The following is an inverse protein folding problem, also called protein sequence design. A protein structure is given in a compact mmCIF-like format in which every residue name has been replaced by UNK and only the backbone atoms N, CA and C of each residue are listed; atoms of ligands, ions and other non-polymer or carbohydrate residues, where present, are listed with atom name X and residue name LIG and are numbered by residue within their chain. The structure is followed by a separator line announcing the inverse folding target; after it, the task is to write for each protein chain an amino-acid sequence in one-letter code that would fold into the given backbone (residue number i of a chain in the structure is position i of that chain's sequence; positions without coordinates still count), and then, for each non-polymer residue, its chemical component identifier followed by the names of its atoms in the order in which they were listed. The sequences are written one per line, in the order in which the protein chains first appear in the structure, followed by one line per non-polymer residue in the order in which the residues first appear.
data_IF_926931958976
#
_entry.id   IF_926931958976
#
_cell.length_a   1.000
_cell.length_b   1.000
_cell.length_c   1.000
_cell.angle_alpha   90.00
_cell.angle_beta   90.00
_cell.angle_gamma   90.00
#
_symmetry.space_group_name_H-M   'P 1'
#
loop_
_entity.id
_entity.type
_entity.pdbx_description
1 polymer ?
#
# COMPACT_ATOMS: atom_id res chain seq x y z
N UNK A 1 -10.67 21.13 -15.47
CA UNK A 1 -9.73 20.75 -14.17
C UNK A 1 -9.76 22.16 -13.91
N UNK A 2 -9.60 22.20 -12.10
CA UNK A 2 -9.30 22.52 -11.53
C UNK A 2 -7.52 23.15 -11.57
N UNK A 3 -7.01 24.40 -11.55
CA UNK A 3 -5.02 24.56 -11.52
C UNK A 3 -5.23 25.10 -10.30
N UNK A 4 -4.43 23.98 -9.37
CA UNK A 4 -4.02 24.50 -8.32
C UNK A 4 -2.79 24.50 -8.40
N UNK A 5 -2.04 25.87 -7.52
CA UNK A 5 -1.01 26.40 -7.57
C UNK A 5 0.26 25.68 -6.75
N UNK A 6 -0.20 24.96 -5.80
CA UNK A 6 0.51 24.27 -4.65
C UNK A 6 0.21 23.20 -3.90
N UNK A 7 0.70 21.74 -4.10
CA UNK A 7 -0.48 21.29 -3.33
C UNK A 7 0.58 20.80 -1.66
N UNK A 8 -0.80 20.65 -0.57
CA UNK A 8 -0.18 20.79 0.39
C UNK A 8 -0.41 19.26 1.11
N UNK A 9 0.82 18.00 0.84
CA UNK A 9 0.27 16.79 1.67
C UNK A 9 0.52 16.32 2.91
N UNK A 10 -0.75 15.95 3.13
CA UNK A 10 -0.08 15.83 5.12
C UNK A 10 -0.23 14.65 5.32
N UNK A 11 1.08 13.56 5.87
CA UNK A 11 0.99 12.31 6.25
C UNK A 11 -0.18 12.19 7.55
N UNK A 12 -1.10 11.03 6.48
CA UNK A 12 -2.22 10.33 7.71
C UNK A 12 -1.80 9.01 8.31
N UNK A 13 -0.91 8.34 7.77
CA UNK A 13 -0.45 6.98 8.41
C UNK A 13 -0.27 6.90 10.06
N UNK A 14 -0.58 5.55 10.00
CA UNK A 14 -1.03 5.24 11.55
C UNK A 14 0.09 6.29 12.94
N UNK A 15 1.33 6.16 12.20
CA UNK A 15 2.42 6.74 13.26
C UNK A 15 2.16 8.62 13.40
N UNK A 16 2.12 9.08 12.11
CA UNK A 16 1.68 10.24 12.17
C UNK A 16 0.25 11.13 12.62
N UNK A 17 -0.82 9.74 12.13
CA UNK A 17 -2.19 10.31 13.11
C UNK A 17 -2.08 10.04 14.51
N UNK A 18 -1.23 9.13 15.26
CA UNK A 18 -0.81 9.00 16.49
C UNK A 18 -0.56 10.41 17.30
N UNK A 19 0.67 11.07 16.36
CA UNK A 19 1.46 12.00 16.55
C UNK A 19 0.67 13.10 16.46
N UNK A 20 -0.82 13.17 16.48
CA UNK A 20 -1.49 14.37 15.68
C UNK A 20 -2.37 15.20 14.45
N UNK A 21 -1.85 14.12 13.33
CA UNK A 21 -1.84 14.98 12.01
C UNK A 21 -3.33 14.82 11.01
N UNK A 22 -4.47 14.62 12.04
CA UNK A 22 -5.71 14.55 12.39
C UNK A 22 -6.00 16.25 12.47
N UNK A 23 -5.80 16.69 13.90
CA UNK A 23 -6.47 17.89 14.21
C UNK A 23 -5.33 18.83 12.91
N UNK A 24 -3.95 18.00 13.33
CA UNK A 24 -3.38 19.22 11.88
C UNK A 24 -3.94 19.74 10.33
N UNK A 25 -4.13 18.42 10.06
CA UNK A 25 -5.17 18.78 8.59
C UNK A 25 -6.31 19.78 8.67
N UNK A 26 -7.24 19.30 9.91
CA UNK A 26 -8.19 20.41 9.69
C UNK A 26 -7.90 21.49 10.55
N UNK A 27 -6.72 21.77 10.40
CA UNK A 27 -6.39 23.55 11.27
C UNK A 27 -6.21 23.77 9.63
N UNK A 28 -5.01 22.94 8.65
CA UNK A 28 -4.95 23.32 7.43
C UNK A 28 -5.95 23.85 6.68
N UNK A 29 -7.13 22.60 6.30
CA UNK A 29 -8.19 23.22 6.01
C UNK A 29 -9.06 24.46 6.42
N UNK A 30 -9.04 24.72 7.55
CA UNK A 30 -9.62 26.06 7.93
C UNK A 30 -8.90 27.58 7.77
N UNK A 31 -7.15 27.19 7.76
CA UNK A 31 -6.84 28.48 7.67
C UNK A 31 -6.38 28.40 6.02
N UNK A 32 -6.75 27.88 4.68
CA UNK A 32 -6.51 27.71 3.54
C UNK A 32 -8.06 28.78 3.57
N UNK A 33 -8.93 28.15 3.82
CA UNK A 33 -10.23 28.82 3.38
C UNK A 33 -10.45 30.40 4.09
N UNK A 34 -9.73 30.69 5.15
CA UNK A 34 -10.01 31.99 6.02
C UNK A 34 -9.20 33.23 5.18
N UNK A 35 -7.66 32.08 4.63
CA UNK A 35 -7.18 33.24 3.92
C UNK A 35 -8.09 33.43 2.12
N UNK A 36 -8.55 33.10 1.54
CA UNK A 36 -9.24 32.85 0.33
C UNK A 36 -8.27 31.51 -0.46
N UNK A 37 -7.73 30.89 0.17
CA UNK A 37 -6.42 29.75 -0.65
C UNK A 37 -7.10 28.37 -0.83
N UNK A 38 -7.83 28.42 -0.47
CA UNK A 38 -8.75 26.68 -0.71
C UNK A 38 -8.93 26.30 -2.56
N UNK A 39 -9.21 27.32 -3.36
CA UNK A 39 -9.13 27.20 -5.14
C UNK A 39 -8.08 27.02 -5.29
N UNK A 40 -6.68 27.32 -4.90
CA UNK A 40 -5.31 28.17 -5.38
C UNK A 40 -4.58 26.40 -4.95
N UNK A 41 -4.89 26.24 -3.68
CA UNK A 41 -4.22 25.13 -2.88
C UNK A 41 -4.81 23.70 -2.59
N UNK A 42 -4.17 22.88 -3.09
CA UNK A 42 -5.31 21.62 -2.85
C UNK A 42 -4.46 20.98 -1.43
N UNK A 43 -5.33 20.36 -0.76
CA UNK A 43 -4.89 20.30 0.47
C UNK A 43 -4.73 18.70 0.32
N UNK A 44 -4.31 17.77 0.79
CA UNK A 44 -4.28 16.19 0.33
C UNK A 44 -3.89 15.31 1.48
N UNK A 45 -4.14 14.41 2.01
CA UNK A 45 -4.42 13.00 2.82
C UNK A 45 -2.88 12.42 2.35
N UNK A 46 -2.12 11.93 2.81
CA UNK A 46 -1.39 10.81 2.08
C UNK A 46 -0.94 9.97 2.58
N UNK A 47 -0.17 8.70 1.98
CA UNK A 47 0.52 7.66 3.00
C UNK A 47 1.66 8.09 3.54
N UNK A 48 2.04 7.41 4.41
CA UNK A 48 3.02 6.97 5.39
C UNK A 48 4.52 7.43 4.36
N UNK A 49 4.83 8.57 5.02
CA UNK A 49 6.96 8.69 4.20
C UNK A 49 7.33 8.00 4.95
N UNK A 50 7.44 7.30 6.15
CA UNK A 50 8.73 6.47 6.86
C UNK A 50 9.54 6.53 7.59
N UNK A 51 9.25 8.06 7.82
CA UNK A 51 10.52 8.65 9.12
C UNK A 51 9.53 9.66 10.13
N UNK A 52 8.81 8.36 10.82
CA UNK A 52 8.01 8.24 12.03
C UNK A 52 8.43 9.34 12.96
N UNK A 53 9.88 9.41 12.86
CA UNK A 53 10.14 10.02 14.31
C UNK A 53 10.10 11.80 13.94
N UNK A 54 9.77 12.12 12.98
CA UNK A 54 9.98 13.41 12.27
C UNK A 54 8.36 13.88 12.09
N UNK A 55 7.80 13.20 12.27
CA UNK A 55 5.82 13.22 12.13
C UNK A 55 5.62 14.43 12.72
N UNK A 56 3.92 14.75 13.19
CA UNK A 56 3.50 14.98 11.45
C UNK A 56 4.41 15.06 10.40
N UNK A 57 4.23 14.77 9.52
CA UNK A 57 5.26 15.44 8.20
C UNK A 57 4.14 16.25 7.31
N UNK A 58 4.52 17.06 6.75
CA UNK A 58 3.94 17.96 5.69
C UNK A 58 4.99 17.93 4.49
N UNK A 59 4.48 17.97 3.36
CA UNK A 59 5.52 18.30 2.28
C UNK A 59 4.35 19.14 0.97
N UNK A 60 5.22 20.15 1.25
CA UNK A 60 4.60 21.46 0.19
C UNK A 60 5.15 21.05 -1.50
N UNK A 61 4.20 21.20 -2.32
CA UNK A 61 4.95 21.16 -3.82
C UNK A 61 4.10 22.34 -4.39
N UNK A 62 5.07 22.48 -5.78
CA UNK A 62 5.78 22.01 -6.50
C UNK A 62 7.50 21.80 -5.83
N UNK A 63 7.40 22.84 -4.98
CA UNK A 63 8.91 22.84 -4.35
C UNK A 63 9.79 21.47 -4.09
N UNK A 64 8.48 21.05 -3.13
CA UNK A 64 9.02 19.62 -2.41
C UNK A 64 9.57 20.13 -1.31
N UNK A 65 9.05 20.89 -0.55
CA UNK A 65 9.54 21.20 0.69
C UNK A 65 9.03 20.43 2.11
N UNK A 66 10.00 19.80 2.53
CA UNK A 66 10.01 18.82 3.29
C UNK A 66 9.68 19.17 4.98
N UNK A 67 8.73 19.50 5.51
CA UNK A 67 8.24 19.93 7.00
C UNK A 67 7.93 18.86 7.80
N UNK A 68 9.28 18.95 9.22
CA UNK A 68 8.87 18.15 10.33
C UNK A 68 8.50 18.77 11.71
N UNK A 69 7.56 17.58 12.05
CA UNK A 69 7.27 17.54 13.21
C UNK A 69 6.20 19.24 13.40
N UNK A 70 5.17 19.32 12.19
CA UNK A 70 4.50 20.46 12.18
C UNK A 70 3.25 20.20 13.12
N UNK A 71 2.90 21.28 13.78
CA UNK A 71 1.75 21.22 14.85
C UNK A 71 0.80 22.26 14.34
N UNK A 72 -0.36 21.81 14.79
CA UNK A 72 -1.53 23.17 14.60
C UNK A 72 -1.30 24.28 14.24
N UNK A 73 -0.38 24.64 15.36
CA UNK A 73 -0.19 26.15 15.98
C UNK A 73 0.83 26.49 15.07
N UNK A 74 1.47 25.85 13.92
CA UNK A 74 2.34 26.38 13.44
C UNK A 74 1.80 26.40 11.80
N UNK A 75 0.48 26.29 11.77
CA UNK A 75 -0.30 26.23 10.25
C UNK A 75 -0.26 27.51 10.21
N UNK A 76 -0.69 28.25 10.99
CA UNK A 76 -0.87 30.02 10.20
C UNK A 76 0.26 30.55 9.87
N UNK A 77 1.37 30.55 10.45
CA UNK A 77 2.80 31.15 9.90
C UNK A 77 3.23 30.15 8.23
N UNK A 78 3.08 28.58 8.63
CA UNK A 78 3.47 27.86 7.57
C UNK A 78 2.95 28.65 6.28
N UNK A 79 1.42 28.65 6.32
CA UNK A 79 0.46 28.94 5.15
C UNK A 79 0.86 30.47 4.54
N UNK A 80 0.67 31.29 5.32
CA UNK A 80 1.88 32.80 5.54
C UNK A 80 3.04 32.72 4.47
N UNK A 81 4.20 32.39 5.52
CA UNK A 81 5.22 32.36 4.67
C UNK A 81 5.47 31.71 3.12
N UNK A 82 5.10 30.71 3.80
CA UNK A 82 5.15 29.30 2.31
C UNK A 82 3.69 29.50 1.35
N UNK A 83 2.59 29.41 1.59
CA UNK A 83 1.92 29.53 0.37
C UNK A 83 1.55 30.78 -0.05
N UNK A 84 1.22 31.74 1.13
CA UNK A 84 0.75 33.09 0.45
C UNK A 84 2.26 33.99 -0.05
N UNK A 85 3.07 34.18 0.74
CA UNK A 85 4.57 34.92 0.39
C UNK A 85 5.54 34.42 -0.16
N UNK A 86 5.46 33.21 -0.41
CA UNK A 86 6.58 31.83 -1.40
C UNK A 86 7.79 31.49 -0.65
N UNK A 87 7.95 31.99 0.49
CA UNK A 87 9.32 31.60 1.65
C UNK A 87 9.39 30.72 2.30
N UNK A 88 9.93 29.72 1.80
CA UNK A 88 10.19 28.67 2.81
C UNK A 88 10.22 28.75 4.44
N UNK A 89 9.63 27.95 5.07
CA UNK A 89 9.62 28.31 6.53
C UNK A 89 10.44 27.31 7.16
N UNK A 90 11.75 27.81 6.79
CA UNK A 90 13.34 27.44 7.59
C UNK A 90 13.05 26.51 8.68
N UNK A 91 12.49 27.20 9.71
CA UNK A 91 12.30 26.51 11.11
C UNK A 91 11.78 25.16 11.06
N UNK A 92 11.33 24.71 10.38
CA UNK A 92 10.29 23.42 10.69
C UNK A 92 11.06 22.53 9.29
N UNK A 93 12.12 23.06 8.56
CA UNK A 93 12.34 21.84 7.56
C UNK A 93 13.42 21.16 8.65
N UNK A 94 13.95 19.58 7.46
CA UNK A 94 14.86 18.88 8.63
C UNK A 94 15.89 19.23 8.95
N UNK A 95 16.58 18.77 10.04
CA UNK A 95 17.88 19.56 10.10
C UNK A 95 18.63 18.23 10.44
N UNK A 96 19.45 18.47 9.62
CA UNK A 96 21.11 17.35 10.09
C UNK A 96 21.25 16.82 11.42
N UNK A 97 21.56 16.08 11.68
CA UNK A 97 21.99 15.88 13.14
C UNK A 97 23.47 16.05 13.40
N UNK A 98 24.05 16.27 12.68
CA UNK A 98 25.63 16.44 12.75
C UNK A 98 26.00 17.90 13.44
N UNK A 99 26.76 18.85 13.50
CA UNK A 99 27.30 19.60 14.11
C UNK A 99 27.10 20.99 13.32
N UNK A 100 27.04 20.89 11.92
CA UNK A 100 26.56 21.59 11.07
C UNK A 100 25.29 22.22 10.96
N UNK A 101 24.12 21.16 11.55
CA UNK A 101 22.95 21.75 11.27
C UNK A 101 22.59 22.19 10.02
N UNK A 102 22.46 21.56 9.04
CA UNK A 102 21.90 21.81 7.95
C UNK A 102 20.62 21.80 7.48
N UNK A 103 19.81 22.73 6.88
CA UNK A 103 18.74 23.05 6.89
C UNK A 103 18.41 21.83 5.75
N UNK A 104 17.47 20.95 5.30
CA UNK A 104 17.44 20.35 3.98
C UNK A 104 16.22 20.77 3.74
N UNK A 105 16.15 21.43 2.27
CA UNK A 105 14.48 21.83 2.08
C UNK A 105 13.65 20.59 1.11
N UNK A 106 14.64 19.92 0.35
CA UNK A 106 13.82 18.58 -0.34
C UNK A 106 13.94 17.38 0.51
N UNK A 107 13.09 16.82 -0.32
CA UNK A 107 12.68 15.45 0.67
C UNK A 107 13.64 14.31 -0.07
N UNK A 108 14.19 14.53 -1.31
CA UNK A 108 14.96 12.99 -1.66
C UNK A 108 16.65 13.63 -1.20
N UNK A 109 17.13 14.93 -0.61
CA UNK A 109 18.45 15.65 0.00
C UNK A 109 18.32 14.76 1.34
N UNK A 110 17.17 14.50 2.32
CA UNK A 110 17.07 13.81 3.56
C UNK A 110 18.35 12.73 3.43
N UNK A 111 19.13 12.55 4.52
CA UNK A 111 20.56 11.52 4.09
C UNK A 111 19.35 10.45 4.51
N UNK A 112 18.13 10.31 5.49
CA UNK A 112 17.19 8.95 5.67
C UNK A 112 16.80 8.65 4.72
N UNK A 113 16.40 9.10 3.51
CA UNK A 113 15.79 9.13 2.17
C UNK A 113 16.68 8.96 0.97
N UNK A 114 17.92 9.56 0.89
CA UNK A 114 18.67 10.03 -0.19
C UNK A 114 19.26 8.79 -0.69
N UNK A 115 19.57 7.39 0.50
CA UNK A 115 20.03 6.37 -0.04
C UNK A 115 19.21 5.12 -0.63
N UNK A 116 17.59 5.17 -0.05
CA UNK A 116 16.71 4.57 -0.44
C UNK A 116 16.74 4.07 -1.93
N UNK A 117 16.33 3.07 -2.28
CA UNK A 117 15.46 2.99 -3.48
C UNK A 117 13.81 2.27 -2.89
N UNK A 118 13.00 3.27 -3.44
CA UNK A 118 11.63 3.20 -2.70
C UNK A 118 10.52 2.03 -4.05
N UNK A 119 10.75 0.92 -4.11
CA UNK A 119 10.39 0.20 -5.09
C UNK A 119 8.90 0.06 -4.71
N UNK A 120 8.75 -0.74 -3.73
CA UNK A 120 7.38 -0.99 -2.95
C UNK A 120 6.67 -0.26 -2.21
N UNK A 121 7.14 0.99 -1.78
CA UNK A 121 7.02 2.27 -1.16
C UNK A 121 7.25 3.23 -2.18
N UNK A 122 7.02 3.25 -3.53
CA UNK A 122 6.78 4.16 -4.63
C UNK A 122 5.69 5.44 -4.56
N UNK A 123 4.63 4.87 -4.07
CA UNK A 123 3.94 5.67 -3.83
C UNK A 123 3.81 6.04 -2.46
N UNK A 124 4.09 5.93 -1.55
CA UNK A 124 3.76 5.91 -0.05
C UNK A 124 4.29 7.21 0.26
N UNK A 125 3.28 8.35 0.62
CA UNK A 125 3.98 9.66 0.65
C UNK A 125 3.84 10.54 -0.43
N UNK A 126 3.25 10.18 -1.72
CA UNK A 126 3.12 10.73 -2.63
C UNK A 126 1.24 10.66 -3.23
N UNK A 127 0.53 9.55 -3.16
CA UNK A 127 -0.55 9.63 -3.01
C UNK A 127 -1.69 10.10 -1.87
N UNK A 128 -3.08 10.30 -2.13
CA UNK A 128 -3.90 9.58 -1.36
C UNK A 128 -4.37 8.29 -1.54
N UNK A 129 -4.37 7.42 -0.69
CA UNK A 129 -4.57 5.95 -0.34
C UNK A 129 -6.04 5.80 -0.97
N UNK A 130 -6.77 7.05 -0.82
CA UNK A 130 -8.29 6.68 -0.76
C UNK A 130 -8.52 6.87 -2.30
N UNK A 131 -7.97 7.27 -2.61
CA UNK A 131 -8.13 8.00 -4.56
C UNK A 131 -7.71 6.93 -5.23
N UNK A 132 -8.80 6.09 -5.88
CA UNK A 132 -7.78 5.23 -6.78
C UNK A 132 -6.73 6.00 -8.12
N UNK A 133 -7.80 7.45 -8.26
CA UNK A 133 -7.37 8.37 -9.38
C UNK A 133 -5.97 8.50 -9.52
N UNK A 134 -5.61 8.75 -8.13
CA UNK A 134 -4.00 8.94 -8.11
C UNK A 134 -2.81 7.74 -8.01
N UNK A 135 -3.54 6.80 -7.58
CA UNK A 135 -2.73 5.28 -7.93
C UNK A 135 -2.69 5.27 -9.69
N UNK A 136 -3.66 5.38 -10.58
CA UNK A 136 -3.79 5.09 -12.01
C UNK A 136 -2.76 6.09 -12.27
N UNK A 137 -3.16 7.70 -12.56
CA UNK A 137 -2.28 8.79 -12.61
C UNK A 137 -0.38 8.53 -12.53
N UNK A 138 0.04 7.45 -11.53
CA UNK A 138 1.22 6.79 -11.31
C UNK A 138 1.49 5.55 -11.68
N UNK A 139 0.73 5.11 -12.94
CA UNK A 139 0.88 4.14 -13.50
C UNK A 139 0.11 2.66 -13.16
N UNK A 140 -0.66 3.08 -11.72
CA UNK A 140 -1.44 1.65 -11.25
C UNK A 140 -2.46 2.13 -12.12
N UNK A 141 -2.67 -0.18 -12.29
CA UNK A 141 -2.94 -0.92 -12.95
C UNK A 141 -2.49 -1.02 -14.33
N UNK A 142 -1.51 -0.29 -14.97
CA UNK A 142 -1.12 -0.36 -16.54
C UNK A 142 -0.60 -1.65 -16.45
N UNK A 143 -0.18 -2.11 -15.86
CA UNK A 143 0.44 -3.16 -15.55
C UNK A 143 -0.42 -4.89 -15.55
N UNK A 144 -1.84 -4.80 -14.75
CA UNK A 144 -2.51 -5.39 -15.22
C UNK A 144 -3.31 -5.61 -16.55
N UNK A 145 -3.79 -4.06 -16.90
CA UNK A 145 -4.25 -3.98 -18.17
C UNK A 145 -2.82 -4.83 -19.48
N UNK A 146 -1.41 -4.78 -19.55
CA UNK A 146 -1.05 -5.40 -20.35
C UNK A 146 -1.16 -6.80 -20.42
N UNK A 147 -1.02 -7.16 -19.01
CA UNK A 147 -1.17 -8.36 -18.85
C UNK A 147 -2.33 -9.36 -19.22
N UNK A 148 -3.37 -8.70 -18.79
CA UNK A 148 -5.03 -9.18 -19.40
C UNK A 148 -4.91 -9.25 -20.73
N UNK A 149 -4.71 -8.11 -21.57
CA UNK A 149 -5.17 -7.52 -22.74
C UNK A 149 -4.01 -7.78 -23.87
N UNK A 150 -2.13 -8.30 -23.42
CA UNK A 150 -1.24 -8.74 -24.53
C UNK A 150 -0.60 -9.77 -24.25
N UNK A 151 -0.29 -10.17 -23.07
CA UNK A 151 0.22 -11.27 -22.38
C UNK A 151 -0.74 -12.58 -21.90
N UNK A 152 -0.27 -13.89 -22.80
CA UNK A 152 -0.84 -15.18 -22.11
C UNK A 152 -0.21 -15.38 -20.98
N UNK A 153 -0.89 -16.16 -19.88
CA UNK A 153 -0.12 -16.22 -18.42
C UNK A 153 0.59 -16.78 -18.32
N UNK A 154 1.30 -18.19 -18.86
CA UNK A 154 2.54 -18.43 -19.35
C UNK A 154 3.80 -17.70 -19.31
N UNK A 155 3.77 -16.64 -20.43
CA UNK A 155 4.72 -15.29 -20.77
C UNK A 155 4.48 -14.62 -19.35
N UNK A 156 3.50 -14.34 -18.89
CA UNK A 156 3.44 -13.24 -17.75
C UNK A 156 4.17 -14.01 -16.52
N UNK A 157 3.82 -15.44 -16.51
CA UNK A 157 4.49 -15.64 -15.42
C UNK A 157 6.13 -16.44 -15.37
N UNK A 158 6.85 -16.41 -16.92
CA UNK A 158 8.14 -16.49 -16.77
C UNK A 158 8.43 -15.29 -16.53
N UNK A 159 8.22 -13.83 -17.02
CA UNK A 159 8.17 -12.58 -16.77
C UNK A 159 8.84 -12.47 -14.97
N UNK A 160 7.98 -13.07 -14.19
CA UNK A 160 7.87 -13.04 -12.95
C UNK A 160 8.91 -14.28 -12.03
N UNK A 161 9.08 -15.35 -13.46
CA UNK A 161 9.85 -15.66 -12.71
C UNK A 161 11.53 -15.29 -13.17
N UNK A 162 11.74 -14.46 -13.91
CA UNK A 162 13.18 -13.92 -14.81
C UNK A 162 13.28 -12.75 -13.91
N UNK A 163 12.12 -11.65 -13.49
CA UNK A 163 12.08 -11.02 -12.52
C UNK A 163 13.37 -11.31 -10.71
N UNK A 164 13.40 -13.12 -10.56
CA UNK A 164 13.87 -13.08 -9.13
C UNK A 164 13.21 -12.85 -8.01
N UNK A 165 12.31 -12.39 -8.07
CA UNK A 165 10.81 -11.89 -6.97
C UNK A 165 11.33 -13.16 -6.22
N UNK A 166 11.20 -13.17 -4.53
CA UNK A 166 11.19 -14.09 -4.12
C UNK A 166 10.36 -13.73 -2.90
N UNK A 167 9.50 -14.31 -1.95
CA UNK A 167 8.41 -14.18 -1.23
C UNK A 167 9.18 -13.82 0.01
N UNK A 168 9.09 -12.00 0.60
CA UNK A 168 8.82 -11.09 1.10
C UNK A 168 8.55 -11.59 2.90
N UNK A 169 7.81 -12.64 3.11
CA UNK A 169 7.72 -12.68 4.74
C UNK A 169 8.82 -13.82 5.15
N UNK A 170 9.65 -13.65 5.02
CA UNK A 170 10.75 -14.03 5.58
C UNK A 170 11.26 -15.05 5.17
N UNK A 171 10.60 -16.87 4.62
CA UNK A 171 10.73 -17.89 4.03
C UNK A 171 12.24 -17.62 2.59
N UNK A 172 11.54 -16.19 1.81
CA UNK A 172 12.45 -16.72 0.46
C UNK A 172 12.43 -17.46 -0.25
N UNK A 173 11.07 -17.91 -0.46
CA UNK A 173 10.83 -19.01 -1.64
C UNK A 173 10.61 -17.79 -3.24
N UNK A 174 11.38 -18.42 -3.85
CA UNK A 174 11.16 -17.88 -5.34
C UNK A 174 9.80 -18.01 -5.67
N UNK A 175 9.57 -16.84 -5.91
CA UNK A 175 7.73 -16.41 -6.01
C UNK A 175 7.15 -16.80 -7.70
N UNK A 176 7.90 -16.74 -8.88
CA UNK A 176 7.08 -17.42 -9.80
C UNK A 176 7.68 -19.03 -10.02
N UNK A 177 8.39 -19.69 -8.94
CA UNK A 177 8.00 -20.80 -8.83
C UNK A 177 7.23 -21.33 -8.14
N UNK A 178 6.59 -20.87 -6.88
CA UNK A 178 5.03 -20.87 -6.15
C UNK A 178 4.33 -20.76 -7.23
N UNK A 179 4.07 -19.56 -7.75
CA UNK A 179 3.26 -19.45 -8.84
C UNK A 179 2.30 -20.99 -9.91
N UNK A 180 3.95 -21.35 -10.35
CA UNK A 180 4.03 -22.34 -11.10
C UNK A 180 3.47 -23.51 -10.79
N UNK A 181 3.81 -23.81 -9.34
CA UNK A 181 3.47 -25.02 -8.73
C UNK A 181 1.64 -25.06 -8.52
N UNK A 182 1.08 -23.66 -8.61
CA UNK A 182 -0.48 -23.42 -8.01
C UNK A 182 -0.92 -23.60 -9.70
N UNK A 183 -0.34 -22.78 -11.08
CA UNK A 183 -0.97 -23.06 -12.13
C UNK A 183 -1.02 -24.89 -12.57
N UNK A 184 0.44 -25.25 -12.36
CA UNK A 184 0.26 -26.17 -12.31
C UNK A 184 -0.62 -27.96 -11.78
N UNK A 185 -1.08 -26.94 -10.59
CA UNK A 185 -2.08 -28.47 -9.70
C UNK A 185 -2.72 -28.56 -10.24
N UNK A 186 -3.56 -29.83 -10.36
CA UNK A 186 -5.36 -30.61 -10.72
C UNK A 186 -6.39 -29.34 -10.25
N UNK A 187 -7.28 -29.69 -11.28
CA UNK A 187 -8.82 -28.81 -10.15
C UNK A 187 -9.19 -27.68 -11.14
N UNK A 188 -10.21 -27.47 -10.98
CA UNK A 188 -10.82 -26.02 -12.33
C UNK A 188 -10.71 -24.95 -11.02
N UNK A 189 -10.90 -25.13 -9.66
CA UNK A 189 -10.91 -23.82 -8.49
C UNK A 189 -9.62 -23.98 -7.64
N UNK A 190 -9.09 -22.38 -7.53
CA UNK A 190 -7.64 -22.55 -6.98
C UNK A 190 -8.19 -21.15 -6.40
N UNK A 191 -7.18 -20.83 -5.25
CA UNK A 191 -7.32 -19.42 -4.43
C UNK A 191 -5.91 -18.58 -4.02
N UNK A 192 -6.22 -17.28 -4.47
CA UNK A 192 -4.70 -16.73 -3.87
C UNK A 192 -4.81 -16.40 -2.63
N UNK A 193 -4.29 -16.08 -2.20
CA UNK A 193 -3.91 -15.23 -0.48
C UNK A 193 -2.78 -14.83 -0.40
N UNK A 194 -3.81 -13.35 0.46
CA UNK A 194 -2.76 -12.03 0.62
C UNK A 194 -2.14 -12.21 2.56
N UNK A 195 -1.64 -12.76 3.24
CA UNK A 195 -1.15 -12.79 4.33
C UNK A 195 -0.54 -11.20 4.63
N UNK A 196 -1.57 -10.45 5.54
CA UNK A 196 -1.25 -9.41 6.50
C UNK A 196 -1.48 -9.48 7.43
N UNK A 197 -1.22 -11.02 7.65
CA UNK A 197 -0.88 -10.92 9.72
C UNK A 197 -0.04 -10.48 10.10
N UNK A 198 0.96 -9.53 9.84
CA UNK A 198 1.97 -9.11 10.06
C UNK A 198 2.20 -9.01 11.95
N UNK A 199 2.55 -10.15 12.27
CA UNK A 199 2.64 -10.61 13.79
C UNK A 199 3.56 -9.95 14.49
N UNK A 200 4.67 -9.66 13.98
CA UNK A 200 6.13 -9.94 14.22
C UNK A 200 6.33 -8.34 14.76
N UNK A 201 6.45 -8.57 16.20
CA UNK A 201 6.79 -6.97 16.64
C UNK A 201 8.26 -6.31 16.14
N UNK A 202 7.74 -4.88 16.40
CA UNK A 202 8.50 -4.08 15.29
C UNK A 202 8.29 -4.37 13.53
N UNK A 203 7.39 -5.26 13.26
CA UNK A 203 7.30 -5.23 12.01
C UNK A 203 6.28 -4.07 12.12
N UNK A 204 6.48 -3.54 10.37
CA UNK A 204 4.86 -2.36 9.95
C UNK A 204 5.45 -2.08 8.43
N UNK A 205 5.82 -2.87 7.41
CA UNK A 205 6.11 -2.61 6.05
C UNK A 205 5.05 -3.54 5.65
N UNK A 206 4.52 -4.18 6.25
CA UNK A 206 3.14 -4.72 5.33
C UNK A 206 1.89 -3.68 6.00
N UNK A 207 1.78 -3.10 6.98
CA UNK A 207 1.11 -1.95 7.25
C UNK A 207 0.96 -0.68 6.72
N UNK A 208 2.74 -0.39 6.21
CA UNK A 208 3.00 1.19 5.70
C UNK A 208 2.37 1.02 4.37
N UNK A 209 2.49 -0.26 3.70
CA UNK A 209 1.88 -0.76 2.22
C UNK A 209 0.98 -0.87 2.12
N UNK A 210 -0.45 -1.40 3.10
CA UNK A 210 -1.68 -1.42 3.09
C UNK A 210 -2.65 -0.22 3.48
N UNK A 211 -1.78 0.51 4.33
CA UNK A 211 -2.28 2.41 4.53
C UNK A 211 -2.01 3.17 3.32
N UNK A 212 -0.72 3.13 2.83
CA UNK A 212 -0.28 3.90 2.10
C UNK A 212 -0.91 3.75 0.39
N UNK A 213 -0.62 2.62 0.05
CA UNK A 213 -0.57 2.22 -1.39
C UNK A 213 -1.53 0.66 -1.75
N UNK A 214 -2.73 0.88 -0.76
CA UNK A 214 -3.47 -0.63 -1.32
C UNK A 214 -3.70 -0.86 -2.38
N UNK A 215 -3.85 -0.27 -3.71
CA UNK A 215 -4.03 -0.67 -5.05
C UNK A 215 -3.10 -1.18 -5.74
N UNK A 216 -1.60 -1.32 -4.97
CA UNK A 216 -0.66 -1.90 -5.31
C UNK A 216 -0.45 -3.60 -4.74
N UNK A 217 -1.19 -3.88 -3.90
CA UNK A 217 -1.60 -4.81 -3.24
C UNK A 217 -2.51 -5.70 -4.17
N UNK A 218 -3.37 -4.99 -4.79
CA UNK A 218 -4.79 -5.32 -5.27
C UNK A 218 -4.20 -6.17 -6.35
N UNK A 219 -3.71 -4.93 -6.82
CA UNK A 219 -3.13 -5.05 -8.28
C UNK A 219 -2.37 -5.94 -8.15
N UNK A 220 -2.01 -7.00 -8.06
CA UNK A 220 -0.54 -7.73 -7.43
C UNK A 220 -0.96 -9.33 -7.24
N UNK A 221 -2.54 -9.14 -6.52
CA UNK A 221 -3.31 -10.23 -6.63
C UNK A 221 -4.24 -10.48 -8.00
N UNK A 222 -4.31 -9.61 -8.49
CA UNK A 222 -5.13 -10.10 -10.27
C UNK A 222 -4.07 -10.46 -11.02
N UNK A 223 -2.93 -9.83 -11.30
CA UNK A 223 -2.27 -10.80 -11.79
C UNK A 223 -1.52 -12.20 -11.41
N UNK A 224 -1.16 -12.26 -10.02
CA UNK A 224 -1.39 -13.82 -9.51
C UNK A 224 -2.10 -14.57 -9.92
N UNK A 225 -2.93 -14.24 -9.24
CA UNK A 225 -4.70 -14.82 -9.95
C UNK A 225 -5.07 -15.08 -11.27
N UNK A 226 -4.49 -14.34 -12.43
CA UNK A 226 -4.40 -14.32 -14.02
C UNK A 226 -3.78 -15.48 -14.18
N UNK A 227 -2.66 -15.37 -13.65
CA UNK A 227 -1.26 -16.65 -13.70
C UNK A 227 -1.29 -17.74 -13.20
N UNK A 228 -1.85 -18.11 -12.22
CA UNK A 228 -2.49 -19.06 -11.67
C UNK A 228 -3.70 -19.72 -12.26
N UNK A 229 -4.59 -19.15 -12.59
CA UNK A 229 -6.27 -19.20 -13.00
C UNK A 229 -7.10 -19.45 -11.56
N UNK A 230 -6.86 -18.16 -11.39
CA UNK A 230 -8.19 -18.13 -9.80
C UNK A 230 -8.57 -17.02 -10.04
N UNK A 231 -10.03 -17.31 -10.00
CA UNK A 231 -11.56 -16.49 -9.83
C UNK A 231 -11.33 -15.84 -8.16
N UNK A 232 -11.07 -16.21 -7.49
CA UNK A 232 -11.25 -15.66 -6.27
C UNK A 232 -10.38 -15.76 -5.44
N UNK A 233 -10.19 -14.90 -4.50
CA UNK A 233 -8.49 -14.63 -3.34
C UNK A 233 -9.23 -13.68 -2.49
N UNK A 234 -8.12 -13.59 -1.66
CA UNK A 234 -8.19 -13.38 0.08
C UNK A 234 -7.56 -12.29 0.98
N UNK A 235 -7.53 -11.58 1.16
CA UNK A 235 -6.88 -10.54 1.59
C UNK A 235 -6.93 -11.23 3.91
N UNK A 236 -6.15 -11.94 4.41
CA UNK A 236 -5.73 -11.88 5.70
C UNK A 236 -5.48 -10.99 6.25
N UNK A 237 -6.30 -9.90 7.11
CA UNK A 237 -5.63 -8.71 6.98
C UNK A 237 -5.82 -8.70 9.18
N UNK A 238 -4.99 -8.59 10.03
CA UNK A 238 -4.79 -8.64 11.43
C UNK A 238 -5.89 -7.36 11.77
N UNK A 239 -6.76 -8.12 12.86
CA UNK A 239 -7.72 -6.79 13.41
C UNK A 239 -7.27 -5.41 14.04
N UNK A 240 -5.55 -5.39 14.66
CA UNK A 240 -4.90 -4.52 15.33
C UNK A 240 -4.63 -3.89 13.33
N UNK A 241 -4.90 -3.90 12.75
CA UNK A 241 -4.62 -2.97 11.58
C UNK A 241 -6.07 -2.76 11.14
N UNK A 242 -7.14 -1.39 11.74
CA UNK A 242 -8.41 -1.12 11.52
C UNK A 242 -8.32 -0.15 10.28
N UNK A 243 -6.92 1.02 9.99
CA UNK A 243 -6.97 1.85 9.00
C UNK A 243 -6.56 1.06 7.74
N UNK A 244 -5.79 0.21 7.67
CA UNK A 244 -5.60 -1.06 6.31
C UNK A 244 -6.90 -1.41 5.83
N UNK A 245 -7.65 -2.15 7.23
CA UNK A 245 -8.66 -3.15 7.00
C UNK A 245 -9.88 -1.69 5.98
N UNK A 246 -10.14 -0.56 6.33
CA UNK A 246 -10.68 0.53 5.55
C UNK A 246 -10.28 0.66 4.58
N UNK A 247 -9.32 1.18 4.37
CA UNK A 247 -8.49 1.48 3.18
C UNK A 247 -8.53 0.19 2.15
N UNK A 248 -8.70 -1.09 2.24
CA UNK A 248 -8.44 -2.48 1.45
C UNK A 248 -9.95 -2.12 1.27
N UNK A 249 -10.92 -2.45 2.27
CA UNK A 249 -12.23 -2.33 1.95
C UNK A 249 -12.58 -1.17 0.70
N UNK A 250 -12.35 0.21 0.97
CA UNK A 250 -12.64 1.45 -0.48
C UNK A 250 -11.52 0.83 -1.40
N UNK A 251 -10.09 0.79 -1.36
CA UNK A 251 -10.05 0.28 -2.67
C UNK A 251 -10.23 -1.10 -3.54
N UNK A 252 -11.12 -1.74 -2.93
CA UNK A 252 -11.86 -2.86 -3.59
C UNK A 252 -13.09 -2.23 -4.23
N UNK A 253 -13.82 -1.63 -3.22
CA UNK A 253 -15.30 -0.85 -3.72
C UNK A 253 -14.51 0.33 -5.23
N UNK A 254 -13.81 1.05 -4.96
CA UNK A 254 -13.16 1.62 -6.10
C UNK A 254 -12.74 0.87 -7.12
N UNK A 255 -12.05 -0.86 -7.07
CA UNK A 255 -11.73 -1.14 -8.27
C UNK A 255 -12.80 -1.91 -8.90
N UNK A 256 -13.75 -2.65 -8.27
CA UNK A 256 -15.60 -2.59 -8.57
C UNK A 256 -15.92 -2.05 -9.58
N UNK A 257 -15.90 -0.48 -8.56
CA UNK A 257 -16.51 0.22 -9.67
C UNK A 257 -16.29 1.01 -10.67
N UNK A 258 -14.81 0.86 -10.88
CA UNK A 258 -14.62 0.86 -12.35
C UNK A 258 -13.94 -0.44 -13.13
N UNK A 259 -14.65 -1.77 -12.82
CA UNK A 259 -14.44 -3.10 -13.61
C UNK A 259 -12.55 -3.70 -13.83
N UNK A 260 -12.16 -2.99 -12.52
CA UNK A 260 -11.03 -3.04 -12.59
C UNK A 260 -10.82 -5.11 -11.71
N UNK A 261 -11.90 -5.11 -10.62
CA UNK A 261 -12.46 -6.55 -10.63
C UNK A 261 -13.71 -6.54 -10.60
N UNK A 262 -14.07 -8.26 -10.21
CA UNK A 262 -15.35 -8.24 -10.37
C UNK A 262 -15.04 -9.47 -11.58
N UNK A 263 -16.17 -9.49 -12.48
CA UNK A 263 -16.45 -10.13 -13.83
C UNK A 263 -15.88 -10.07 -14.82
N UNK A 264 -15.37 -10.37 -15.87
CA UNK A 264 -15.23 -10.04 -17.24
C UNK A 264 -14.19 -8.66 -17.08
N UNK A 265 -13.07 -8.66 -16.05
CA UNK A 265 -11.89 -7.87 -15.92
C UNK A 265 -11.92 -6.72 -17.44
N UNK A 266 -12.15 -5.48 -17.22
CA UNK A 266 -11.36 -4.82 -18.58
C UNK A 266 -11.83 -5.56 -19.87
N UNK A 267 -12.89 -6.05 -19.78
CA UNK A 267 -13.92 -6.54 -20.84
C UNK A 267 -13.61 -8.17 -21.64
N UNK A 268 -12.26 -8.59 -21.01
CA UNK A 268 -11.55 -9.78 -21.14
C UNK A 268 -12.64 -11.10 -20.28
N UNK A 269 -12.32 -12.16 -20.68
CA UNK A 269 -12.59 -13.45 -20.13
C UNK A 269 -12.51 -14.01 -18.52
N UNK A 270 -11.92 -12.87 -17.95
CA UNK A 270 -10.99 -12.97 -16.99
C UNK A 270 -11.61 -12.12 -15.72
N UNK A 271 -12.39 -13.20 -14.70
CA UNK A 271 -12.97 -12.75 -13.58
C UNK A 271 -12.26 -13.39 -12.39
N UNK A 272 -12.58 -12.34 -11.70
CA UNK A 272 -11.74 -11.95 -10.15
C UNK A 272 -12.47 -11.66 -8.56
N UNK A 273 -12.68 -12.22 -7.97
CA UNK A 273 -13.36 -11.62 -6.84
C UNK A 273 -12.43 -11.91 -5.16
N UNK A 274 -12.07 -10.62 -5.01
CA UNK A 274 -11.57 -10.25 -3.32
C UNK A 274 -12.27 -10.43 -2.06
N UNK A 275 -11.82 -10.85 -1.18
CA UNK A 275 -12.46 -10.65 0.17
C UNK A 275 -11.66 -10.48 1.09
N UNK A 276 -11.79 -9.46 2.08
CA UNK A 276 -11.32 -9.30 3.40
C UNK A 276 -11.35 -10.31 4.28
N UNK A 277 -10.46 -10.92 4.92
CA UNK A 277 -11.22 -11.70 6.04
C UNK A 277 -10.52 -11.28 7.10
N UNK A 278 -10.99 -10.34 8.69
CA UNK A 278 -10.42 -9.95 9.36
C UNK A 278 -9.91 -11.12 10.54
N UNK A 279 -8.62 -11.04 10.72
CA UNK A 279 -8.30 -11.30 11.48
C UNK A 279 -9.08 -11.61 13.30
N UNK A 280 -8.29 -12.52 14.28
CA UNK A 280 -8.96 -12.60 15.58
C UNK A 280 -7.80 -12.01 16.29
N UNK A 281 -6.51 -12.00 16.51
CA UNK A 281 -5.98 -11.72 17.10
C UNK A 281 -4.56 -12.91 17.64
N UNK A 282 -4.51 -13.77 16.51
CA UNK A 282 -4.28 -14.54 16.99
C UNK A 282 -2.27 -14.66 15.90
N UNK A 283 -1.27 -14.57 16.73
CA UNK A 283 0.37 -14.03 16.09
C UNK A 283 0.02 -16.03 15.17
N UNK A 284 -0.05 -16.69 15.62
CA UNK A 284 0.34 -18.27 15.02
C UNK A 284 -0.51 -17.89 13.85
N UNK A 285 -1.44 -17.32 13.62
CA UNK A 285 -2.76 -17.14 12.13
C UNK A 285 -1.56 -16.39 10.60
N UNK A 286 -0.27 -16.15 11.34
CA UNK A 286 0.86 -15.21 10.27
C UNK A 286 1.39 -17.36 10.04
N UNK A 287 1.21 -17.99 10.13
CA UNK A 287 1.87 -19.46 9.53
C UNK A 287 0.56 -20.19 8.53
N UNK A 288 1.29 -20.25 7.65
CA UNK A 288 0.08 -20.51 6.35
C UNK A 288 -1.24 -21.06 6.30
N UNK A 289 -0.53 -22.92 7.03
CA UNK A 289 -1.71 -23.41 7.25
C UNK A 289 -2.33 -23.24 8.82
N UNK A 290 -2.15 -22.11 9.34
CA UNK A 290 -2.83 -21.90 10.59
C UNK A 290 -3.88 -20.75 10.08
N UNK A 291 -3.17 -19.54 8.85
CA UNK A 291 -3.92 -18.90 7.86
C UNK A 291 -5.26 -19.49 7.75
N UNK A 292 -4.62 -20.29 6.74
CA UNK A 292 -5.86 -21.03 6.00
C UNK A 292 -7.27 -21.62 6.87
N UNK A 293 -6.77 -22.44 8.04
CA UNK A 293 -8.14 -22.88 8.62
C UNK A 293 -8.29 -21.78 8.88
N UNK A 294 -8.29 -20.11 9.87
CA UNK A 294 -8.99 -19.51 10.55
C UNK A 294 -9.59 -18.70 9.14
N UNK A 295 -9.28 -18.45 7.76
CA UNK A 295 -10.17 -18.29 6.58
C UNK A 295 -11.31 -19.14 7.00
N UNK A 296 -11.24 -20.73 6.57
CA UNK A 296 -12.03 -21.26 6.89
C UNK A 296 -13.30 -21.32 7.98
N UNK A 297 -12.62 -20.38 8.89
CA UNK A 297 -13.87 -19.92 10.34
C UNK A 297 -13.69 -21.22 11.67
N UNK A 298 -12.27 -22.16 11.21
CA UNK A 298 -11.84 -23.18 12.09
C UNK A 298 -10.36 -22.46 12.96
N UNK A 299 -10.48 -23.37 14.14
CA UNK A 299 -9.28 -22.67 14.53
C UNK A 299 -7.95 -22.50 13.77
N UNK A 300 -6.71 -21.88 13.82
CA UNK A 300 -5.66 -21.26 13.22
C UNK A 300 -4.77 -22.43 13.94
N UNK A 301 -4.98 -23.52 13.84
CA UNK A 301 -3.64 -24.56 14.21
C UNK A 301 -2.98 -24.72 13.05
N UNK A 302 -1.38 -24.58 12.90
CA UNK A 302 -0.78 -25.38 12.11
C UNK A 302 -0.99 -26.95 11.93
N UNK A 303 -1.28 -27.30 10.46
CA UNK A 303 -0.83 -28.76 10.23
C UNK A 303 0.39 -29.06 9.58
N UNK A 304 0.82 -30.44 9.75
CA UNK A 304 1.67 -31.17 9.31
C UNK A 304 1.79 -31.26 8.20
N UNK A 305 2.85 -30.27 7.32
CA UNK A 305 3.14 -30.79 6.17
C UNK A 305 3.64 -32.27 5.53
N UNK A 306 3.94 -32.60 4.89
CA UNK A 306 2.78 -32.56 3.59
C UNK A 306 1.40 -32.58 4.10
N UNK A 307 0.36 -32.52 3.20
CA UNK A 307 0.11 -31.67 1.86
C UNK A 307 1.18 -30.17 1.86
N UNK A 308 1.49 -29.67 0.81
CA UNK A 308 1.50 -28.58 0.72
C UNK A 308 0.41 -27.56 0.31
N UNK A 309 0.14 -26.42 1.00
CA UNK A 309 -1.00 -25.47 0.26
C UNK A 309 -1.11 -25.12 -0.93
N UNK A 310 0.01 -24.98 -1.78
CA UNK A 310 -0.01 -25.08 -3.46
C UNK A 310 -0.65 -26.54 -4.09
N UNK A 311 -0.70 -27.72 -3.10
CA UNK A 311 -1.34 -28.51 -3.72
C UNK A 311 -2.47 -29.18 -3.25
N UNK A 312 -2.79 -28.95 -1.85
CA UNK A 312 -4.12 -28.86 -1.38
C UNK A 312 -4.35 -27.80 0.01
N UNK A 313 -4.76 -26.94 -0.41
CA UNK A 313 -4.78 -25.45 0.62
C UNK A 313 -6.44 -25.53 1.41
N UNK A 314 -6.32 -24.30 1.48
CA UNK A 314 -7.90 -23.93 2.02
C UNK A 314 -8.90 -24.95 0.67
N UNK A 315 -9.94 -25.01 1.37
CA UNK A 315 -10.88 -26.46 0.87
C UNK A 315 -10.47 -27.57 0.47
N UNK A 316 -9.25 -27.97 0.43
CA UNK A 316 -9.22 -28.66 -0.15
C UNK A 316 -8.36 -28.63 -1.76
N UNK A 317 -8.14 -27.19 -2.17
CA UNK A 317 -8.08 -26.24 -3.23
C UNK A 317 -6.58 -25.95 -3.25
N UNK A 318 -5.89 -26.18 -4.77
CA UNK A 318 -4.07 -25.80 -4.77
C UNK A 318 -4.87 -23.89 -4.32
N UNK A 319 -3.95 -23.65 -3.33
CA UNK A 319 -3.63 -22.63 -2.82
C UNK A 319 -2.88 -21.76 -3.07
N UNK A 320 -2.53 -20.37 -3.25
CA UNK A 320 -1.29 -19.45 -3.59
C UNK A 320 -0.96 -18.74 -1.97
N UNK A 321 0.02 -18.37 -0.98
CA UNK A 321 -0.22 -17.73 -0.16
C UNK A 321 0.92 -16.61 -0.54
N UNK A 322 1.07 -15.77 -0.26
CA UNK A 322 2.07 -14.50 -0.84
C UNK A 322 1.59 -13.57 0.36
N UNK A 323 3.02 -12.48 0.98
CA UNK A 323 2.95 -11.61 1.81
C UNK A 323 2.68 -10.33 0.74
N UNK A 324 2.00 -9.29 1.67
CA UNK A 324 1.77 -8.03 1.37
C UNK A 324 2.85 -7.45 0.01
N UNK A 325 3.82 -7.14 0.81
CA UNK A 325 5.16 -6.73 -0.26
C UNK A 325 5.70 -7.47 -1.09
N UNK A 326 5.46 -8.66 -1.21
CA UNK A 326 5.76 -9.59 -2.31
C UNK A 326 4.42 -9.30 -3.45
N UNK A 327 3.41 -8.93 -3.13
CA UNK A 327 2.03 -8.64 -3.92
C UNK A 327 2.50 -7.37 -4.45
N UNK A 328 2.63 -6.27 -3.72
CA UNK A 328 2.66 -4.87 -3.89
C UNK A 328 3.85 -4.60 -4.95
N UNK A 329 5.09 -5.61 -5.12
CA UNK A 329 6.33 -5.54 -5.93
C UNK A 329 5.82 -5.59 -7.17
#
# INVERSE_FOLDING_TARGET
MALYRAHVLVCRGTGCTASGSGPLYETFRKELARRGLDKEVMLVETGCHGMCEMGPIVVVYPEGSFYCRVKPEDVPELVEEHLYKGRILQRLLYTTPDVEKIKIPHYRDIPFYGKQRRIVLRNCGYINPDNIEEYIARDGYQALAKVLLELPAEETLDIVKKSGLRGRGGAGFPTGRKWEFARMAPGDKKYIVCNADEGDPGAFMDRSVLEGDPHSVVEGMLIGAYIIGSDEGYIYCRAEYPLAIKRLNTAIEQAEELGLIGDNIMGTDFSFHLHIKEGAGAFVCGEETALMASIEGKRGMPNPRPPFPATSGRWGKPTNINNVPTGAN
#
